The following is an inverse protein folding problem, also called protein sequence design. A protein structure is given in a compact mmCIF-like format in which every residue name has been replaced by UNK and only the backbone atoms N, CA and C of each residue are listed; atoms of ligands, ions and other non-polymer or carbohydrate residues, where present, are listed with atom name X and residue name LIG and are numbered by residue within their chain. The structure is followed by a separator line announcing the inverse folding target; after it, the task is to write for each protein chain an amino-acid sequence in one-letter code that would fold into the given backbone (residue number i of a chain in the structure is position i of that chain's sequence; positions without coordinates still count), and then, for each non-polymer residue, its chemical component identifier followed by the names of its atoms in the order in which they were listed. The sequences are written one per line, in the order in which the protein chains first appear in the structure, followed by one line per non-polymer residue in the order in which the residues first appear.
data_IF_826313718846
#
_entry.id   IF_826313718846
#
_cell.length_a   1.000
_cell.length_b   1.000
_cell.length_c   1.000
_cell.angle_alpha   90.00
_cell.angle_beta   90.00
_cell.angle_gamma   90.00
#
_symmetry.space_group_name_H-M   'P 1'
#
loop_
_entity.id
_entity.type
_entity.pdbx_description
1 polymer ?
#
# COMPACT_ATOMS: atom_id res chain seq x y z
N UNK A 1 -4.08 -3.94 11.73
CA UNK A 1 -2.76 -3.71 12.21
C UNK A 1 -2.49 -3.54 10.42
N UNK A 2 -1.26 -2.37 10.40
CA UNK A 2 -1.20 -1.84 8.94
C UNK A 2 0.00 -2.22 8.49
N UNK A 3 0.25 -1.96 6.98
CA UNK A 3 1.44 -2.30 6.34
C UNK A 3 1.81 -1.08 5.31
N UNK A 4 2.90 -1.07 4.96
CA UNK A 4 2.82 0.01 3.68
C UNK A 4 3.92 -0.26 2.93
N UNK A 5 2.74 -0.33 1.88
CA UNK A 5 4.09 -1.04 0.79
C UNK A 5 4.25 -0.32 -0.63
N UNK A 6 5.47 0.17 -1.16
CA UNK A 6 6.04 1.26 -1.81
C UNK A 6 7.10 1.42 -1.44
N UNK A 7 7.43 2.65 -2.88
CA UNK A 7 8.97 2.66 -3.12
C UNK A 7 8.98 4.32 -2.59
N UNK A 8 10.01 5.13 -1.70
CA UNK A 8 9.57 6.50 -1.42
C UNK A 8 10.72 7.08 -2.03
N UNK A 9 10.56 8.12 -2.92
CA UNK A 9 11.45 9.12 -3.81
C UNK A 9 11.88 9.96 -2.55
N UNK A 10 13.14 10.94 -3.03
CA UNK A 10 13.61 11.69 -2.51
C UNK A 10 12.94 13.09 -1.74
N UNK A 11 12.09 13.41 -2.23
CA UNK A 11 10.83 14.38 -2.03
C UNK A 11 9.32 14.20 -1.35
N UNK A 12 9.58 12.37 -0.92
CA UNK A 12 8.42 11.80 -0.39
C UNK A 12 7.38 11.42 -0.85
N UNK A 13 7.70 11.49 -2.50
CA UNK A 13 6.45 10.54 -3.28
C UNK A 13 6.35 9.74 -2.80
N UNK A 14 5.20 8.65 -3.30
CA UNK A 14 5.66 7.34 -2.92
C UNK A 14 5.42 6.68 -4.68
N UNK A 15 6.08 5.72 -4.92
CA UNK A 15 6.20 5.13 -5.76
C UNK A 15 5.17 3.54 -6.08
N UNK A 16 4.96 3.85 -7.63
CA UNK A 16 4.46 2.79 -7.82
C UNK A 16 5.30 1.47 -8.03
N UNK A 17 5.42 0.22 -7.22
CA UNK A 17 6.08 -1.23 -7.23
C UNK A 17 5.23 -2.03 -8.34
N UNK A 18 6.56 -2.84 -8.54
CA UNK A 18 5.94 -3.91 -9.30
C UNK A 18 5.84 -4.80 -8.47
N UNK A 19 4.73 -6.04 -9.24
CA UNK A 19 4.42 -7.25 -8.21
C UNK A 19 3.53 -6.86 -7.36
N UNK A 20 2.76 -5.97 -7.18
CA UNK A 20 1.58 -5.42 -5.99
C UNK A 20 0.98 -6.76 -5.48
N UNK A 21 0.07 -7.43 -6.80
CA UNK A 21 -0.73 -8.05 -5.99
C UNK A 21 -0.33 -9.40 -5.19
N UNK A 22 1.23 -9.83 -5.72
CA UNK A 22 1.94 -10.47 -4.89
C UNK A 22 2.39 -10.40 -3.52
N UNK A 23 3.09 -8.97 -3.41
CA UNK A 23 3.42 -8.16 -2.20
C UNK A 23 2.02 -8.25 -1.47
N UNK A 24 0.84 -7.69 -1.36
CA UNK A 24 -0.27 -7.45 -0.96
C UNK A 24 -0.84 -8.87 -0.36
N UNK A 25 -0.78 -10.04 -1.10
CA UNK A 25 -1.51 -11.37 -1.15
C UNK A 25 -0.24 -11.83 0.14
N UNK A 26 0.81 -11.70 0.14
CA UNK A 26 2.20 -12.08 1.21
C UNK A 26 1.96 -10.81 2.59
N UNK A 27 1.34 -10.08 2.36
CA UNK A 27 1.04 -9.32 3.33
C UNK A 27 -0.37 -9.40 4.39
N UNK A 28 -1.32 -10.01 3.71
CA UNK A 28 -2.56 -10.43 3.79
C UNK A 28 -2.44 -11.97 4.77
N UNK A 29 -1.47 -12.63 3.97
CA UNK A 29 -1.28 -14.16 4.91
C UNK A 29 -0.33 -14.16 6.24
N UNK A 30 0.50 -12.90 6.13
CA UNK A 30 1.08 -12.26 7.77
C UNK A 30 0.37 -12.12 8.70
N UNK A 31 -1.37 -11.56 8.20
CA UNK A 31 -1.83 -11.19 9.28
C UNK A 31 -2.45 -9.53 8.84
N UNK A 32 -1.64 -9.20 7.89
CA UNK A 32 -2.14 -7.24 8.20
C UNK A 32 -3.56 -7.36 7.14
N UNK A 33 -4.44 -6.66 8.38
CA UNK A 33 -5.69 -6.44 7.39
C UNK A 33 -5.70 -4.82 7.07
N UNK A 34 -4.89 -4.31 7.24
CA UNK A 34 -5.04 -2.81 6.85
C UNK A 34 -3.87 -2.45 5.61
N UNK A 35 -3.47 -2.13 4.26
CA UNK A 35 -2.44 -1.47 3.61
C UNK A 35 -2.56 -0.44 3.33
N UNK A 36 -1.34 0.13 2.96
CA UNK A 36 -1.29 1.12 2.07
C UNK A 36 -0.56 0.96 1.07
N UNK A 37 -0.60 1.53 -0.22
CA UNK A 37 -0.22 1.54 -1.27
C UNK A 37 -0.18 2.59 -2.00
N UNK A 38 0.82 2.56 -3.36
CA UNK A 38 0.95 3.89 -3.87
C UNK A 38 -0.38 3.63 -4.71
N UNK A 39 -1.17 4.86 -5.14
CA UNK A 39 -2.09 5.36 -5.76
C UNK A 39 -2.19 4.80 -7.25
N UNK A 40 -1.17 4.96 -8.02
CA UNK A 40 -0.65 4.24 -9.25
C UNK A 40 -1.27 3.26 -9.28
N UNK A 41 -0.62 2.46 -7.76
CA UNK A 41 -0.94 0.53 -7.84
C UNK A 41 -2.52 0.02 -8.14
N UNK A 42 -3.04 1.17 -7.78
CA UNK A 42 -4.72 0.93 -7.46
C UNK A 42 -5.28 0.65 -8.47
N UNK A 43 -5.20 0.55 -9.72
CA UNK A 43 -6.27 0.73 -10.41
C UNK A 43 -5.74 -1.10 -11.04
N UNK A 44 -4.89 -1.53 -10.96
CA UNK A 44 -4.84 -3.18 -11.28
C UNK A 44 -4.81 -4.05 -10.00
N UNK A 45 -4.74 -3.36 -8.67
CA UNK A 45 -4.84 -4.38 -7.69
C UNK A 45 -6.14 -4.68 -7.40
N UNK A 46 -5.87 -6.35 -7.35
CA UNK A 46 -7.12 -7.02 -6.58
C UNK A 46 -6.91 -7.00 -4.42
N UNK A 47 -8.00 -6.19 -4.32
CA UNK A 47 -7.54 -7.05 -2.33
C UNK A 47 -8.10 -7.96 -2.27
N UNK A 48 -7.03 -8.66 -1.78
CA UNK A 48 -7.70 -10.24 -0.67
C UNK A 48 -8.84 -9.91 0.14
N UNK A 49 -9.97 -10.73 0.20
CA UNK A 49 -11.09 -10.93 1.68
C UNK A 49 -10.17 -10.55 2.46
N UNK A 50 -10.83 -10.03 3.29
CA UNK A 50 -10.65 -8.85 4.68
C UNK A 50 -9.97 -8.37 4.43
N UNK A 51 -9.31 -7.43 4.03
CA UNK A 51 -7.88 -6.57 3.80
C UNK A 51 -8.54 -5.11 3.35
N UNK A 52 -8.66 -4.59 4.13
CA UNK A 52 -8.50 -3.16 3.06
C UNK A 52 -7.43 -2.40 2.93
N UNK A 53 -7.66 -1.57 1.70
CA UNK A 53 -6.26 -1.28 0.82
C UNK A 53 -6.62 0.68 0.46
N UNK A 54 -5.15 1.18 1.37
CA UNK A 54 -5.69 2.86 1.22
C UNK A 54 -4.37 2.97 -0.24
N UNK A 55 -4.77 3.49 -1.01
CA UNK A 55 -3.92 4.28 -2.02
C UNK A 55 -3.38 6.15 -1.58
N UNK A 56 -2.14 6.16 -1.93
CA UNK A 56 -1.27 7.09 -1.34
C UNK A 56 -0.73 7.51 -2.40
N UNK A 57 -0.19 8.66 -2.73
CA UNK A 57 0.67 9.52 -3.45
C UNK A 57 2.06 10.33 -2.71
N UNK A 58 1.58 10.62 -1.64
CA UNK A 58 3.11 11.02 -0.89
C UNK A 58 3.32 10.32 0.55
N UNK A 59 4.66 10.41 1.18
CA UNK A 59 4.64 9.86 2.61
C UNK A 59 4.12 10.79 3.77
N UNK A 60 3.09 11.72 3.29
CA UNK A 60 2.90 12.85 3.88
C UNK A 60 0.70 12.07 4.56
N UNK A 61 0.54 11.70 3.04
CA UNK A 61 -0.77 11.41 3.10
C UNK A 61 -0.58 9.81 3.66
N UNK A 62 0.56 8.91 3.58
CA UNK A 62 0.55 7.88 4.41
C UNK A 62 0.60 7.85 5.87
N UNK A 63 1.11 9.15 6.65
CA UNK A 63 1.12 9.55 7.50
C UNK A 63 -0.03 9.61 7.91
N UNK A 64 -1.01 10.60 7.40
CA UNK A 64 -2.18 11.09 7.90
C UNK A 64 -3.32 9.85 8.32
N UNK A 65 -2.72 8.99 7.30
CA UNK A 65 -3.98 7.96 7.43
C UNK A 65 -3.40 6.79 8.90
N UNK A 66 -2.43 6.41 8.82
CA UNK A 66 -2.00 5.86 9.96
C UNK A 66 -1.91 7.26 11.17
N UNK A 67 -1.80 8.13 11.73
CA UNK A 67 -2.14 8.95 12.64
C UNK A 67 -3.52 10.22 12.78
#
# INVERSE_FOLDING_TARGET
DWALIGEIGLTGEVRAVGMMDRRVSECARMGFTHLIVPKANLRALHAPEGVEIRGVSTLYEALAVLF
#
